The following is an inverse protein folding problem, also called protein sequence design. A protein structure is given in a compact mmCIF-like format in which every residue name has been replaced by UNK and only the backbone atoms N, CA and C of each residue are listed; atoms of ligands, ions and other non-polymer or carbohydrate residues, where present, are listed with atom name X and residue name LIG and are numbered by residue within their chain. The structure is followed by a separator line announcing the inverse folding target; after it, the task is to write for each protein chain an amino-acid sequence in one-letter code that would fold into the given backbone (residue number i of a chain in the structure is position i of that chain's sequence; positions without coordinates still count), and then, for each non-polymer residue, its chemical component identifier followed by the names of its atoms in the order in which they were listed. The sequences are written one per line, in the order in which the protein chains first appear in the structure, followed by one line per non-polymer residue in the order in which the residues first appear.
data_IF_937367762711
#
_entry.id   IF_937367762711
#
_cell.length_a   1.000
_cell.length_b   1.000
_cell.length_c   1.000
_cell.angle_alpha   90.00
_cell.angle_beta   90.00
_cell.angle_gamma   90.00
#
_symmetry.space_group_name_H-M   'P 1'
#
loop_
_entity.id
_entity.type
_entity.pdbx_description
1 polymer ?
#
# COMPACT_ATOMS: atom_id res chain seq x y z
N UNK A 1 43.79 77.79 69.84
CA UNK A 1 45.45 77.39 70.60
C UNK A 1 45.17 75.69 69.92
N UNK A 2 46.36 75.11 69.57
CA UNK A 2 46.77 75.18 68.27
C UNK A 2 47.31 73.82 67.70
N UNK A 3 47.36 73.61 67.09
CA UNK A 3 48.52 72.91 65.93
C UNK A 3 48.24 71.53 65.65
N UNK A 4 48.15 71.05 64.32
CA UNK A 4 49.39 71.35 62.94
C UNK A 4 49.06 71.05 61.68
N UNK A 5 49.77 71.88 60.96
CA UNK A 5 50.03 72.32 59.36
C UNK A 5 50.43 71.23 58.24
N UNK A 6 50.16 70.64 57.46
CA UNK A 6 51.69 71.12 56.43
C UNK A 6 50.66 70.92 54.94
N UNK A 7 50.80 71.65 54.24
CA UNK A 7 50.94 71.85 53.25
C UNK A 7 52.21 71.75 52.12
N UNK A 8 52.08 70.32 51.23
CA UNK A 8 53.38 70.80 50.23
C UNK A 8 52.90 70.47 48.64
N UNK A 9 53.06 71.96 47.88
CA UNK A 9 53.00 71.85 46.58
C UNK A 9 53.88 70.73 45.81
N UNK A 10 53.68 70.38 44.16
CA UNK A 10 53.85 70.41 43.40
C UNK A 10 53.34 70.33 41.95
N UNK A 11 53.62 71.02 40.98
CA UNK A 11 52.90 70.96 39.65
C UNK A 11 53.67 69.88 38.92
N UNK A 12 52.96 69.12 37.86
CA UNK A 12 53.59 68.35 37.00
C UNK A 12 52.37 68.23 36.11
N UNK A 13 52.54 69.07 34.82
CA UNK A 13 52.29 68.68 33.16
C UNK A 13 52.38 67.35 33.25
N UNK A 14 51.66 67.21 31.68
CA UNK A 14 50.99 66.86 30.47
C UNK A 14 51.77 65.33 30.12
N UNK A 15 50.92 64.37 29.71
CA UNK A 15 50.97 63.48 28.66
C UNK A 15 49.92 62.78 28.42
N UNK A 16 48.88 62.87 27.43
CA UNK A 16 48.72 61.93 26.29
C UNK A 16 47.98 60.96 26.36
N UNK A 17 46.38 60.61 26.75
CA UNK A 17 45.79 59.16 26.74
C UNK A 17 44.54 59.74 26.34
N UNK A 18 44.46 59.33 25.07
CA UNK A 18 43.18 59.36 23.91
C UNK A 18 42.78 58.31 23.95
N UNK A 19 41.99 57.79 25.12
CA UNK A 19 41.51 56.77 25.31
C UNK A 19 40.32 56.27 23.56
N UNK A 20 41.01 55.55 23.13
CA UNK A 20 40.30 54.82 22.15
C UNK A 20 39.27 53.90 22.92
N UNK A 21 38.17 54.04 23.23
CA UNK A 21 36.94 53.47 23.87
C UNK A 21 36.24 52.70 22.23
N UNK A 22 37.24 51.81 21.85
CA UNK A 22 36.79 50.69 20.99
C UNK A 22 36.09 49.75 21.44
N UNK A 23 34.38 50.04 21.70
CA UNK A 23 33.39 49.35 22.15
C UNK A 23 33.42 48.11 21.02
N UNK A 24 33.56 47.11 21.47
CA UNK A 24 33.41 45.95 20.91
C UNK A 24 32.06 45.41 21.29
N UNK A 25 31.84 45.41 19.90
CA UNK A 25 30.20 45.16 19.86
C UNK A 25 30.44 43.53 19.25
N UNK A 26 30.89 42.62 20.42
CA UNK A 26 30.53 41.37 20.14
C UNK A 26 29.15 41.23 19.89
N UNK A 27 28.75 41.01 18.53
CA UNK A 27 28.19 40.30 17.79
C UNK A 27 27.81 38.88 18.86
N UNK A 28 26.77 38.72 19.56
CA UNK A 28 26.76 37.78 20.24
C UNK A 28 26.14 37.05 18.58
N UNK A 29 26.94 35.72 18.35
CA UNK A 29 26.21 35.16 16.78
C UNK A 29 25.12 34.44 17.37
N UNK A 30 23.87 34.83 16.89
CA UNK A 30 22.42 34.14 16.69
C UNK A 30 22.93 32.75 16.69
N UNK A 31 22.44 32.01 17.22
CA UNK A 31 23.12 30.40 17.63
C UNK A 31 21.85 29.82 16.53
N UNK A 32 22.55 29.51 15.19
CA UNK A 32 21.93 29.09 14.37
C UNK A 32 21.25 27.82 14.51
N UNK A 33 19.47 28.31 14.32
CA UNK A 33 18.81 27.14 15.26
C UNK A 33 19.59 25.45 14.39
N UNK A 34 19.35 24.60 15.07
CA UNK A 34 19.76 23.89 14.35
C UNK A 34 18.82 23.32 13.52
N UNK A 35 18.61 23.26 12.30
CA UNK A 35 17.56 22.26 11.87
C UNK A 35 17.33 21.38 11.78
N UNK A 36 16.31 20.45 12.35
CA UNK A 36 16.12 19.16 12.56
C UNK A 36 16.25 18.49 11.70
N UNK A 37 16.79 17.69 11.65
CA UNK A 37 17.52 16.28 10.36
C UNK A 37 15.96 16.09 9.58
N UNK A 38 16.25 15.83 8.39
CA UNK A 38 15.01 16.13 7.86
C UNK A 38 14.49 14.44 7.45
N UNK A 39 13.49 14.17 7.81
CA UNK A 39 12.59 12.96 7.97
C UNK A 39 13.25 11.79 6.49
N UNK A 40 13.20 12.19 5.72
CA UNK A 40 13.11 12.05 4.34
C UNK A 40 14.73 12.82 3.54
N UNK A 41 15.49 12.06 2.85
CA UNK A 41 16.81 12.66 2.03
C UNK A 41 17.32 11.69 1.11
N UNK A 42 17.88 12.11 0.14
CA UNK A 42 18.81 11.74 -0.52
C UNK A 42 19.96 11.01 -0.52
N UNK A 43 20.39 10.12 -0.04
CA UNK A 43 21.86 9.58 0.66
C UNK A 43 23.30 9.94 -0.57
N UNK A 44 24.04 9.87 -0.05
CA UNK A 44 25.25 9.87 -1.26
C UNK A 44 25.13 8.93 -1.87
N UNK A 45 24.87 7.52 -2.47
CA UNK A 45 24.21 6.63 -3.48
C UNK A 45 23.52 6.97 -4.13
N UNK A 46 22.71 8.25 -4.23
CA UNK A 46 21.60 8.52 -4.34
C UNK A 46 20.06 8.10 -4.32
N UNK A 47 19.94 6.78 -3.09
CA UNK A 47 18.82 6.67 -2.62
C UNK A 47 18.12 7.64 -1.88
N UNK A 48 16.66 6.47 -1.18
CA UNK A 48 16.27 7.36 -0.34
C UNK A 48 17.00 6.87 1.10
N UNK A 49 17.07 7.79 2.19
CA UNK A 49 17.49 7.96 3.74
C UNK A 49 16.69 8.09 4.37
N UNK A 50 16.33 7.54 5.49
CA UNK A 50 15.08 7.55 6.63
C UNK A 50 15.72 8.44 7.59
N UNK A 51 15.65 9.44 8.37
CA UNK A 51 16.15 9.91 9.66
C UNK A 51 14.85 9.53 10.79
N UNK A 52 15.23 8.41 11.61
CA UNK A 52 14.60 7.95 12.57
C UNK A 52 13.60 9.02 13.67
N UNK A 53 12.53 8.92 14.25
CA UNK A 53 12.51 9.83 15.21
C UNK A 53 13.12 9.45 16.77
N UNK A 54 12.34 9.93 17.97
CA UNK A 54 13.60 9.65 19.55
C UNK A 54 12.88 8.16 19.41
N UNK A 55 11.52 7.53 19.06
CA UNK A 55 11.34 6.32 18.90
C UNK A 55 11.92 5.25 18.11
N UNK A 56 12.21 5.81 17.32
CA UNK A 56 12.82 4.90 15.91
C UNK A 56 11.59 4.83 14.78
N UNK A 57 11.19 5.59 14.54
CA UNK A 57 10.16 5.41 13.85
C UNK A 57 10.40 6.17 12.59
N UNK A 58 10.19 5.78 11.27
CA UNK A 58 10.31 6.61 10.07
C UNK A 58 9.65 6.11 9.38
N UNK A 59 9.11 7.53 8.73
CA UNK A 59 8.41 7.78 7.12
C UNK A 59 8.49 6.45 6.66
N UNK A 60 6.97 5.31 6.11
CA UNK A 60 6.62 3.96 5.68
C UNK A 60 7.47 3.80 4.50
N UNK A 61 8.12 3.09 4.25
CA UNK A 61 8.82 2.95 3.01
C UNK A 61 7.80 2.02 1.63
N UNK A 62 7.37 2.29 0.91
CA UNK A 62 6.56 1.97 -0.17
C UNK A 62 7.21 1.31 -1.51
N UNK A 63 8.07 1.35 -1.23
CA UNK A 63 8.81 0.55 -2.85
C UNK A 63 8.65 -0.53 -2.91
N UNK A 64 8.05 -1.28 -1.70
CA UNK A 64 7.57 -2.91 -1.72
C UNK A 64 5.73 -2.89 -2.00
N UNK A 65 4.97 -1.90 -3.09
CA UNK A 65 4.11 -1.87 -3.11
C UNK A 65 4.30 -1.96 -5.19
N UNK A 66 2.68 -2.76 -5.44
CA UNK A 66 2.78 -3.50 -7.17
C UNK A 66 3.52 -4.68 -7.34
N UNK A 67 2.93 -5.00 -8.49
CA UNK A 67 3.30 -6.18 -8.92
C UNK A 67 4.91 -6.86 -8.64
N UNK A 68 4.63 -7.81 -7.81
CA UNK A 68 6.32 -8.42 -7.72
C UNK A 68 7.23 -7.66 -6.57
N UNK A 69 6.40 -6.78 -5.65
CA UNK A 69 7.04 -5.58 -5.12
C UNK A 69 7.71 -4.76 -5.69
N UNK A 70 7.77 -4.46 -6.96
CA UNK A 70 8.44 -3.36 -7.65
C UNK A 70 9.75 -3.96 -7.90
N UNK A 71 9.82 -5.67 -8.15
CA UNK A 71 11.48 -6.10 -8.44
C UNK A 71 11.42 -6.67 -9.65
N UNK A 72 10.14 -6.82 -10.18
CA UNK A 72 10.15 -7.35 -11.80
C UNK A 72 9.21 -6.33 -12.62
N UNK A 73 9.02 -5.91 -13.70
CA UNK A 73 8.35 -5.46 -14.56
C UNK A 73 7.04 -6.78 -14.49
N UNK A 74 5.72 -5.90 -15.20
CA UNK A 74 4.79 -6.95 -15.46
C UNK A 74 5.17 -7.21 -16.94
N UNK A 75 4.94 -9.04 -16.64
CA UNK A 75 5.21 -9.68 -17.92
C UNK A 75 3.95 -9.48 -19.35
N UNK A 76 4.76 -9.48 -20.38
CA UNK A 76 4.08 -9.74 -21.55
C UNK A 76 3.50 -11.19 -22.14
N UNK A 77 2.23 -11.57 -21.58
CA UNK A 77 1.61 -12.91 -21.84
C UNK A 77 1.65 -13.34 -23.16
N UNK A 78 2.27 -14.39 -23.54
CA UNK A 78 1.97 -14.86 -25.06
C UNK A 78 0.22 -14.98 -25.53
N UNK A 79 -0.43 -15.26 -26.70
CA UNK A 79 -1.72 -15.30 -26.41
C UNK A 79 -1.62 -16.98 -26.59
N UNK A 80 -2.66 -16.99 -26.36
CA UNK A 80 -3.28 -18.68 -26.31
C UNK A 80 -4.79 -18.59 -27.05
N UNK A 81 -4.93 -17.98 -26.90
CA UNK A 81 -6.46 -18.10 -27.74
C UNK A 81 -6.92 -16.69 -28.29
N UNK A 82 -7.49 -16.45 -29.27
CA UNK A 82 -8.35 -15.30 -29.95
C UNK A 82 -9.66 -15.34 -30.06
N UNK A 83 -10.36 -14.73 -29.44
CA UNK A 83 -12.26 -14.68 -29.49
C UNK A 83 -12.18 -13.46 -29.86
N UNK A 84 -12.98 -14.03 -31.10
CA UNK A 84 -13.79 -12.68 -32.49
C UNK A 84 -15.14 -12.13 -31.57
N UNK A 85 -15.61 -10.91 -31.81
CA UNK A 85 -16.36 -10.49 -32.22
C UNK A 85 -17.54 -11.45 -32.90
N UNK A 86 -18.76 -11.41 -32.26
CA UNK A 86 -19.78 -12.31 -32.55
C UNK A 86 -21.32 -11.71 -31.71
N UNK A 87 -22.50 -11.10 -32.53
CA UNK A 87 -23.73 -10.79 -31.68
C UNK A 87 -24.10 -11.59 -30.65
N UNK A 88 -24.91 -10.57 -29.54
CA UNK A 88 -24.99 -11.59 -28.84
C UNK A 88 -24.30 -11.33 -27.44
N UNK A 89 -25.01 -11.99 -26.29
CA UNK A 89 -24.47 -11.80 -24.74
C UNK A 89 -22.39 -12.91 -25.33
N UNK A 90 -21.38 -12.15 -25.02
CA UNK A 90 -19.82 -12.66 -24.65
C UNK A 90 -20.11 -13.41 -23.43
N UNK A 91 -20.87 -13.33 -22.71
CA UNK A 91 -20.25 -13.72 -21.36
C UNK A 91 -19.73 -14.90 -21.05
N UNK A 92 -20.75 -15.81 -22.37
CA UNK A 92 -19.88 -17.59 -21.78
C UNK A 92 -18.83 -17.62 -23.13
N UNK A 93 -18.74 -17.18 -24.23
CA UNK A 93 -17.73 -17.14 -25.43
C UNK A 93 -16.82 -17.33 -24.74
N UNK A 94 -16.22 -15.50 -23.74
CA UNK A 94 -15.29 -15.52 -23.07
C UNK A 94 -14.74 -16.04 -21.98
N UNK A 95 -16.11 -16.38 -21.51
CA UNK A 95 -15.49 -17.43 -19.86
C UNK A 95 -15.42 -18.75 -20.50
N UNK A 96 -15.20 -18.99 -21.60
CA UNK A 96 -15.02 -20.79 -22.10
C UNK A 96 -13.25 -20.13 -22.54
N UNK A 97 -13.00 -19.49 -23.04
CA UNK A 97 -11.81 -18.95 -23.57
C UNK A 97 -10.56 -18.98 -22.33
N UNK A 98 -11.54 -18.09 -21.28
CA UNK A 98 -10.62 -18.26 -19.69
C UNK A 98 -10.43 -19.53 -19.22
N UNK A 99 -11.42 -20.26 -19.23
CA UNK A 99 -11.46 -21.92 -18.73
C UNK A 99 -10.47 -22.65 -19.88
N UNK A 100 -10.53 -22.16 -20.86
CA UNK A 100 -9.53 -23.30 -21.70
C UNK A 100 -8.21 -22.57 -21.16
N UNK A 101 -7.71 -21.58 -21.54
CA UNK A 101 -6.65 -20.61 -20.43
C UNK A 101 -6.04 -21.77 -19.36
N UNK A 102 -6.98 -21.17 -18.67
CA UNK A 102 -6.95 -21.75 -17.17
C UNK A 102 -6.54 -23.28 -17.22
N UNK A 103 -6.61 -23.76 -17.86
CA UNK A 103 -6.55 -25.69 -18.14
C UNK A 103 -4.76 -25.77 -18.27
N UNK A 104 -4.47 -24.91 -19.64
CA UNK A 104 -3.39 -25.04 -19.43
C UNK A 104 -1.92 -25.03 -19.03
N UNK A 105 -0.57 -25.46 -19.25
CA UNK A 105 0.60 -25.86 -18.77
C UNK A 105 0.46 -24.21 -18.14
N UNK A 106 1.12 -24.47 -16.53
CA UNK A 106 1.87 -22.97 -16.32
C UNK A 106 3.58 -22.76 -16.73
N UNK A 107 4.03 -21.36 -17.40
CA UNK A 107 5.46 -21.38 -18.09
C UNK A 107 5.90 -21.16 -17.16
N UNK A 108 7.60 -21.18 -17.21
CA UNK A 108 8.58 -20.50 -16.50
C UNK A 108 8.65 -19.11 -15.78
N UNK A 109 7.74 -18.44 -16.36
CA UNK A 109 7.58 -16.85 -16.18
C UNK A 109 6.27 -16.98 -15.10
N UNK A 110 5.61 -17.63 -14.73
CA UNK A 110 4.31 -18.05 -14.10
C UNK A 110 3.26 -17.43 -14.88
N UNK A 111 3.02 -17.87 -16.29
CA UNK A 111 2.01 -17.76 -16.83
C UNK A 111 1.31 -18.77 -18.12
N UNK A 112 0.34 -18.87 -17.52
CA UNK A 112 -0.35 -20.02 -19.02
C UNK A 112 -0.74 -19.70 -20.06
N UNK A 113 -1.25 -17.75 -19.94
CA UNK A 113 -1.02 -17.13 -21.20
C UNK A 113 -2.08 -15.93 -21.95
N UNK A 114 -1.99 -15.62 -22.07
CA UNK A 114 -3.41 -14.51 -22.75
C UNK A 114 -4.00 -14.86 -23.52
N UNK A 115 -5.47 -14.40 -23.32
CA UNK A 115 -6.82 -13.96 -23.98
C UNK A 115 -6.91 -13.33 -24.89
N UNK A 116 -7.11 -13.54 -25.73
CA UNK A 116 -7.23 -12.38 -26.84
C UNK A 116 -8.20 -11.67 -27.26
N UNK A 117 -8.98 -10.82 -26.76
CA UNK A 117 -9.99 -9.83 -27.58
C UNK A 117 -9.90 -9.18 -28.82
N UNK A 118 -10.51 -9.61 -29.50
CA UNK A 118 -10.15 -9.03 -30.86
C UNK A 118 -11.19 -7.00 -30.77
N UNK A 119 -10.87 -6.52 -31.68
CA UNK A 119 -11.30 -5.13 -32.03
C UNK A 119 -12.74 -5.25 -31.77
N UNK A 120 -13.29 -4.51 -31.48
CA UNK A 120 -14.88 -4.61 -31.31
C UNK A 120 -15.77 -4.55 -29.99
N UNK A 121 -17.02 -4.66 -29.89
CA UNK A 121 -17.67 -4.62 -28.95
C UNK A 121 -18.47 -5.77 -28.51
N UNK A 122 -17.71 -6.19 -26.91
CA UNK A 122 -18.73 -7.50 -26.93
C UNK A 122 -19.90 -7.38 -25.60
N UNK A 123 -20.84 -7.61 -25.41
CA UNK A 123 -22.27 -7.56 -24.67
C UNK A 123 -21.67 -9.01 -23.72
N UNK A 124 -21.65 -7.92 -22.36
CA UNK A 124 -21.80 -9.07 -21.29
C UNK A 124 -22.76 -8.69 -20.36
N UNK A 125 -23.81 -9.27 -20.35
CA UNK A 125 -24.66 -9.53 -19.26
C UNK A 125 -24.39 -10.05 -17.75
N UNK A 126 -23.39 -11.20 -17.75
CA UNK A 126 -23.08 -12.19 -16.94
C UNK A 126 -21.70 -11.70 -15.95
N UNK A 127 -21.22 -12.17 -15.34
CA UNK A 127 -19.74 -11.81 -14.84
C UNK A 127 -18.52 -12.93 -15.51
N UNK A 128 -17.33 -12.11 -15.67
CA UNK A 128 -16.10 -12.95 -16.14
C UNK A 128 -15.35 -13.31 -15.15
N UNK A 129 -14.77 -14.17 -14.69
CA UNK A 129 -13.87 -15.23 -13.69
C UNK A 129 -12.76 -15.68 -13.90
N UNK A 130 -11.79 -15.02 -13.62
CA UNK A 130 -10.49 -15.35 -13.96
C UNK A 130 -10.22 -16.25 -12.21
N UNK A 131 -10.42 -17.42 -12.18
CA UNK A 131 -9.31 -18.49 -11.06
C UNK A 131 -8.46 -18.74 -10.63
N UNK A 132 -7.83 -18.87 -12.13
CA UNK A 132 -6.33 -19.66 -11.89
C UNK A 132 -5.49 -18.94 -12.28
N UNK A 133 -4.37 -19.35 -11.45
CA UNK A 133 -2.95 -18.09 -11.66
C UNK A 133 -2.16 -18.06 -12.92
N UNK A 134 -1.97 -17.14 -13.57
CA UNK A 134 -1.53 -16.81 -14.92
C UNK A 134 -2.63 -16.72 -16.30
N UNK A 135 -3.07 -16.27 -16.01
CA UNK A 135 -4.27 -15.95 -16.69
C UNK A 135 -4.39 -14.68 -16.68
N UNK A 136 -4.29 -14.11 -18.20
CA UNK A 136 -4.37 -12.52 -18.50
C UNK A 136 -5.82 -12.41 -19.86
N UNK A 137 -6.45 -11.68 -19.37
CA UNK A 137 -7.41 -11.51 -20.35
C UNK A 137 -7.01 -9.64 -20.71
N UNK A 138 -6.75 -9.60 -22.23
CA UNK A 138 -6.02 -8.91 -22.95
C UNK A 138 -7.04 -8.53 -23.94
N UNK A 139 -7.36 -7.21 -24.43
CA UNK A 139 -7.53 -6.56 -25.56
C UNK A 139 -7.02 -5.97 -26.85
N UNK A 140 -7.40 -5.51 -27.72
CA UNK A 140 -6.54 -5.42 -28.65
C UNK A 140 -6.66 -3.45 -29.04
N UNK A 141 -6.95 -2.91 -28.01
CA UNK A 141 -6.88 -1.40 -28.13
C UNK A 141 -7.45 -0.93 -26.46
N UNK A 142 -7.55 -0.10 -25.93
CA UNK A 142 -8.36 1.13 -25.22
C UNK A 142 -9.26 2.35 -25.34
N UNK A 143 -8.61 2.67 -26.27
CA UNK A 143 -9.02 3.72 -27.27
C UNK A 143 -10.20 3.38 -28.76
N UNK A 144 -10.69 4.61 -29.35
CA UNK A 144 -11.47 4.10 -30.25
C UNK A 144 -11.10 3.19 -31.39
N UNK A 145 -11.80 2.18 -31.35
CA UNK A 145 -11.63 0.98 -32.58
C UNK A 145 -10.89 0.26 -32.18
N UNK A 146 -10.85 0.31 -30.59
CA UNK A 146 -10.02 -0.97 -29.86
C UNK A 146 -11.35 -1.75 -29.31
N UNK A 147 -10.81 -2.78 -28.47
CA UNK A 147 -11.96 -3.27 -27.91
C UNK A 147 -12.43 -3.40 -26.90
N UNK A 148 -13.93 -3.21 -26.68
CA UNK A 148 -15.04 -2.61 -25.49
C UNK A 148 -15.77 -4.03 -25.15
N UNK A 149 -15.85 -3.86 -23.86
CA UNK A 149 -16.50 -4.89 -22.87
C UNK A 149 -17.69 -3.67 -22.44
N UNK A 150 -19.06 -4.16 -23.32
CA UNK A 150 -19.78 -3.24 -22.71
C UNK A 150 -21.12 -4.51 -21.90
N UNK A 151 -20.89 -4.18 -20.56
CA UNK A 151 -21.56 -4.71 -19.41
C UNK A 151 -23.31 -4.05 -18.73
N UNK A 152 -23.60 -5.21 -19.49
CA UNK A 152 -25.38 -5.02 -19.43
C UNK A 152 -26.03 -5.67 -18.58
N UNK A 153 -25.47 -6.64 -17.68
CA UNK A 153 -25.84 -6.96 -16.46
C UNK A 153 -26.05 -5.54 -15.25
N UNK A 154 -26.41 -5.79 -14.02
CA UNK A 154 -27.15 -4.73 -12.85
C UNK A 154 -25.90 -5.61 -11.75
N UNK A 155 -25.44 -6.66 -11.53
CA UNK A 155 -24.50 -7.34 -10.71
C UNK A 155 -23.49 -6.52 -10.31
N UNK A 156 -23.67 -5.72 -8.79
CA UNK A 156 -22.55 -4.69 -8.44
C UNK A 156 -21.06 -5.23 -7.49
N UNK A 157 -20.80 -6.85 -7.84
CA UNK A 157 -19.72 -7.32 -7.24
C UNK A 157 -18.39 -7.08 -8.08
N UNK A 158 -18.45 -6.87 -9.64
CA UNK A 158 -17.65 -7.06 -10.68
C UNK A 158 -18.17 -7.55 -11.96
N UNK A 159 -17.80 -6.84 -13.35
CA UNK A 159 -17.84 -7.24 -14.49
C UNK A 159 -17.07 -8.65 -15.01
N UNK A 160 -15.63 -8.22 -14.62
CA UNK A 160 -14.60 -9.50 -14.26
C UNK A 160 -14.16 -9.45 -13.10
N UNK A 161 -13.86 -10.96 -12.24
CA UNK A 161 -13.29 -10.97 -10.89
C UNK A 161 -12.07 -11.69 -11.19
N UNK A 162 -11.10 -11.31 -10.83
CA UNK A 162 -9.80 -12.29 -10.68
C UNK A 162 -10.03 -12.46 -9.00
N UNK A 163 -10.46 -13.71 -9.20
CA UNK A 163 -10.84 -14.60 -7.65
C UNK A 163 -10.02 -15.74 -7.38
N UNK A 164 -9.40 -15.79 -6.32
CA UNK A 164 -8.93 -16.93 -5.95
C UNK A 164 -9.73 -17.41 -4.43
N UNK A 165 -9.58 -18.84 -3.96
CA UNK A 165 -10.27 -19.50 -3.14
C UNK A 165 -9.90 -18.98 -1.63
N UNK A 166 -10.98 -18.53 -1.09
CA UNK A 166 -10.40 -17.97 0.47
C UNK A 166 -10.40 -19.65 1.47
N UNK A 167 -9.31 -20.29 1.50
CA UNK A 167 -8.78 -21.94 2.09
C UNK A 167 -7.53 -21.52 3.03
N UNK A 168 -7.55 -19.95 3.30
CA UNK A 168 -6.32 -19.94 4.30
C UNK A 168 -6.52 -20.44 5.67
N UNK A 169 -5.67 -21.13 6.03
CA UNK A 169 -5.62 -22.08 7.25
C UNK A 169 -4.46 -20.78 7.91
N UNK A 170 -4.49 -20.70 9.14
CA UNK A 170 -3.75 -19.86 10.29
C UNK A 170 -3.20 -21.17 11.03
N UNK A 171 -1.85 -20.86 11.46
CA UNK A 171 -1.61 -21.64 12.88
C UNK A 171 -1.46 -20.74 14.52
N UNK A 172 -1.26 -21.39 15.39
CA UNK A 172 -1.49 -20.35 16.41
C UNK A 172 -0.44 -19.61 16.86
N UNK A 173 -0.82 -18.80 17.10
CA UNK A 173 -0.26 -17.50 17.32
C UNK A 173 0.65 -16.98 18.28
N UNK A 174 2.50 -16.73 17.80
CA UNK A 174 3.09 -16.53 19.34
C UNK A 174 3.48 -14.65 18.85
N UNK A 175 3.34 -14.79 20.15
CA UNK A 175 3.53 -13.33 20.77
C UNK A 175 4.58 -12.73 20.27
N UNK A 176 5.07 -11.50 20.09
CA UNK A 176 5.97 -10.46 19.57
C UNK A 176 6.86 -10.45 21.12
N UNK A 177 7.49 -10.27 21.54
CA UNK A 177 7.92 -9.76 22.51
C UNK A 177 8.91 -8.36 23.00
N UNK A 178 8.84 -7.59 21.47
CA UNK A 178 9.26 -6.30 21.89
C UNK A 178 8.25 -5.37 22.11
N UNK A 179 9.05 -4.66 23.59
CA UNK A 179 7.98 -3.86 24.23
C UNK A 179 7.49 -2.69 22.93
N UNK A 180 8.51 -2.16 21.78
CA UNK A 180 8.06 -1.11 20.58
C UNK A 180 8.87 -1.77 19.66
N UNK A 181 7.95 -1.75 18.69
CA UNK A 181 8.37 -2.01 17.12
C UNK A 181 7.91 -0.91 16.36
N UNK A 182 8.87 -0.10 15.84
CA UNK A 182 9.04 1.28 15.35
C UNK A 182 8.24 1.03 14.11
N UNK A 183 7.53 2.35 13.64
CA UNK A 183 7.12 2.64 12.29
C UNK A 183 8.31 2.21 11.30
N UNK A 184 8.07 1.55 10.22
CA UNK A 184 9.04 1.15 9.11
C UNK A 184 9.92 0.00 9.85
N UNK A 185 10.10 -0.36 10.43
CA UNK A 185 10.54 -1.48 11.64
C UNK A 185 10.27 -2.89 10.18
N UNK A 186 11.70 -3.17 9.96
CA UNK A 186 11.08 -4.72 9.53
C UNK A 186 11.77 -6.04 10.06
N UNK A 187 12.06 -6.30 11.31
CA UNK A 187 12.76 -7.02 12.39
C UNK A 187 11.41 -6.72 13.53
N UNK A 188 11.36 -8.49 13.78
CA UNK A 188 10.56 -9.16 15.20
C UNK A 188 11.05 -9.53 16.09
N UNK A 189 11.27 -9.56 17.45
CA UNK A 189 11.49 -10.55 18.41
C UNK A 189 10.70 -11.31 18.71
N UNK A 190 10.34 -12.71 18.31
CA UNK A 190 9.01 -13.74 18.77
C UNK A 190 9.44 -14.31 19.84
N UNK A 191 8.40 -14.72 21.01
CA UNK A 191 8.04 -15.35 22.38
C UNK A 191 9.26 -16.56 22.15
N UNK A 192 8.69 -17.66 20.91
CA UNK A 192 9.27 -18.72 20.22
C UNK A 192 9.38 -18.70 18.55
N UNK A 193 10.51 -19.27 18.42
CA UNK A 193 10.42 -19.52 17.00
C UNK A 193 10.67 -20.71 16.14
N UNK A 194 10.04 -22.02 17.27
CA UNK A 194 9.98 -23.06 17.13
C UNK A 194 8.50 -23.31 16.05
N UNK A 195 8.94 -24.03 15.15
CA UNK A 195 7.92 -24.11 14.02
C UNK A 195 8.05 -22.92 12.63
N UNK A 196 8.87 -22.23 12.74
CA UNK A 196 9.06 -20.96 12.41
C UNK A 196 10.45 -21.12 11.05
N UNK A 197 10.58 -20.99 9.56
CA UNK A 197 11.67 -20.80 8.70
C UNK A 197 11.83 -20.03 8.15
N UNK A 198 12.97 -19.40 7.50
CA UNK A 198 12.88 -18.67 6.36
C UNK A 198 12.29 -19.46 5.30
N UNK A 199 11.53 -17.95 4.61
CA UNK A 199 10.50 -18.67 3.69
C UNK A 199 8.88 -18.64 4.14
N UNK A 200 8.60 -18.59 5.39
CA UNK A 200 7.46 -19.12 5.49
C UNK A 200 6.65 -17.80 5.33
N UNK A 201 5.30 -18.06 4.86
CA UNK A 201 4.35 -16.97 5.03
C UNK A 201 3.80 -17.17 6.22
N UNK A 202 3.63 -15.63 6.61
CA UNK A 202 3.28 -15.40 8.23
C UNK A 202 1.85 -13.68 8.19
N UNK A 203 1.29 -14.02 8.93
CA UNK A 203 0.49 -12.53 9.44
C UNK A 203 0.78 -12.34 10.68
N UNK A 204 1.32 -11.23 10.77
CA UNK A 204 1.27 -10.13 11.82
C UNK A 204 -0.24 -9.24 11.83
N UNK A 205 -0.55 -9.81 13.62
CA UNK A 205 -1.64 -9.40 13.97
C UNK A 205 -1.55 -8.35 15.04
N UNK A 206 -1.83 -6.96 14.89
CA UNK A 206 -1.81 -6.12 16.08
C UNK A 206 -3.45 -5.50 16.25
N UNK A 207 -3.93 -6.02 17.65
CA UNK A 207 -5.18 -5.84 17.96
C UNK A 207 -5.30 -4.23 17.87
N UNK A 208 -6.48 -4.14 17.79
CA UNK A 208 -7.19 -2.41 18.05
C UNK A 208 -8.07 -2.34 19.31
N UNK A 209 -6.90 -2.15 20.33
CA UNK A 209 -7.64 -2.50 22.24
C UNK A 209 -8.80 -1.16 22.12
N UNK A 210 -9.58 -1.29 23.22
CA UNK A 210 -10.09 -0.27 23.98
C UNK A 210 -9.01 1.19 23.92
N UNK A 211 -7.83 0.82 25.18
CA UNK A 211 -6.97 1.61 25.17
C UNK A 211 -6.36 2.68 24.34
N UNK A 212 -6.31 1.74 22.77
CA UNK A 212 -5.63 2.47 21.63
C UNK A 212 -6.53 3.60 21.37
N UNK A 213 -7.72 2.82 21.12
CA UNK A 213 -8.76 3.70 20.07
C UNK A 213 -9.23 4.60 21.23
N UNK A 214 -9.20 5.08 22.85
CA UNK A 214 -9.35 5.97 23.35
C UNK A 214 -8.06 7.16 22.98
N UNK A 215 -6.65 6.83 23.05
CA UNK A 215 -5.61 7.50 22.45
C UNK A 215 -5.82 8.40 21.45
N UNK A 216 -6.54 7.10 20.43
CA UNK A 216 -6.66 8.06 19.27
C UNK A 216 -8.14 8.83 19.26
N UNK A 217 -9.05 8.78 20.32
CA UNK A 217 -9.92 9.60 20.17
C UNK A 217 -10.88 9.48 19.20
N UNK A 218 -10.76 7.68 19.43
CA UNK A 218 -11.96 7.21 17.62
C UNK A 218 -12.91 6.34 18.41
N UNK A 219 -13.42 6.55 19.34
CA UNK A 219 -14.55 5.95 20.17
C UNK A 219 -15.88 6.73 19.69
N UNK A 220 -15.62 7.61 19.31
CA UNK A 220 -16.93 8.68 18.60
C UNK A 220 -16.37 9.71 17.44
N UNK A 221 -16.49 10.13 16.77
CA UNK A 221 -15.80 11.24 15.87
C UNK A 221 -16.62 12.46 15.97
N UNK A 222 -17.26 12.98 16.69
CA UNK A 222 -18.22 13.62 17.40
C UNK A 222 -19.95 13.86 16.51
N UNK A 223 -20.42 14.48 17.15
CA UNK A 223 -21.95 14.72 17.27
C UNK A 223 -22.70 13.79 17.96
N UNK A 224 -22.04 12.91 19.32
CA UNK A 224 -22.95 12.50 20.18
C UNK A 224 -23.43 10.80 19.60
N UNK A 225 -22.61 10.61 18.26
CA UNK A 225 -22.87 8.97 17.69
C UNK A 225 -21.78 8.27 18.04
N UNK A 226 -21.71 7.52 19.05
CA UNK A 226 -20.57 6.51 19.08
C UNK A 226 -20.98 5.36 17.81
N UNK A 227 -22.19 5.56 17.83
CA UNK A 227 -22.49 4.10 16.52
C UNK A 227 -21.05 4.42 15.04
N UNK A 228 -20.95 4.92 15.17
CA UNK A 228 -19.56 5.57 13.53
C UNK A 228 -18.13 5.06 14.90
N UNK A 229 -18.17 4.94 15.36
CA UNK A 229 -16.90 4.98 16.39
C UNK A 229 -15.82 3.66 16.07
N UNK A 230 -15.39 4.02 16.35
CA UNK A 230 -14.09 2.09 16.58
C UNK A 230 -14.25 1.91 17.72
N UNK A 231 -14.68 0.43 17.24
CA UNK A 231 -14.65 -0.50 18.57
C UNK A 231 -13.66 -1.24 19.03
N UNK A 232 -13.58 -1.88 20.21
CA UNK A 232 -12.51 -2.89 20.21
C UNK A 232 -12.43 -4.33 19.43
N UNK A 233 -11.34 -4.58 18.43
CA UNK A 233 -11.81 -5.55 17.66
C UNK A 233 -12.00 -5.09 16.20
N UNK A 234 -12.41 -4.25 16.34
CA UNK A 234 -13.23 -3.85 14.45
C UNK A 234 -12.27 -2.87 13.61
N UNK A 235 -10.68 -2.68 14.50
CA UNK A 235 -10.03 -1.95 13.49
C UNK A 235 -8.76 -2.67 13.80
N UNK A 236 -8.56 -3.98 13.71
CA UNK A 236 -7.14 -4.74 13.77
C UNK A 236 -6.05 -4.59 12.47
N UNK A 237 -5.15 -4.69 12.88
CA UNK A 237 -4.38 -4.29 11.68
C UNK A 237 -3.38 -5.71 11.21
N UNK A 238 -3.51 -6.67 9.98
CA UNK A 238 -2.98 -7.65 9.83
C UNK A 238 -1.95 -7.25 8.23
N UNK A 239 -0.67 -7.53 8.60
CA UNK A 239 0.03 -7.94 7.68
C UNK A 239 0.77 -8.58 7.07
N UNK A 240 0.39 -9.21 5.70
CA UNK A 240 0.77 -10.44 5.44
C UNK A 240 2.70 -10.12 4.88
N UNK A 241 3.18 -11.08 5.70
CA UNK A 241 4.51 -10.97 5.51
C UNK A 241 5.39 -12.27 5.31
N UNK A 242 6.55 -12.39 4.35
CA UNK A 242 7.31 -13.64 4.98
C UNK A 242 8.33 -13.25 5.31
N UNK A 243 9.05 -14.45 5.95
CA UNK A 243 10.38 -14.40 6.71
C UNK A 243 11.72 -14.56 5.76
N UNK A 244 12.38 -13.59 5.84
CA UNK A 244 13.40 -13.42 4.75
C UNK A 244 14.85 -14.17 5.65
N UNK A 245 14.92 -13.70 7.19
CA UNK A 245 16.08 -14.73 7.52
C UNK A 245 15.47 -14.57 9.43
N UNK A 246 16.25 -15.17 9.84
CA UNK A 246 16.03 -15.97 11.31
C UNK A 246 17.75 -15.56 12.32
N UNK A 247 17.68 -14.88 13.21
CA UNK A 247 18.61 -14.65 14.02
C UNK A 247 18.64 -14.67 15.70
N UNK A 248 18.51 -15.72 16.44
CA UNK A 248 18.04 -16.18 17.32
C UNK A 248 16.91 -16.27 17.13
N UNK A 249 15.86 -15.52 18.06
CA UNK A 249 14.20 -15.14 18.25
C UNK A 249 13.82 -14.09 17.68
N UNK A 250 14.76 -13.14 16.67
CA UNK A 250 14.56 -12.32 15.85
C UNK A 250 14.16 -12.65 14.80
N UNK A 251 12.75 -12.44 13.52
CA UNK A 251 12.79 -12.26 12.36
C UNK A 251 13.07 -11.33 11.51
N UNK A 252 13.61 -11.29 10.40
CA UNK A 252 13.28 -10.41 9.47
C UNK A 252 12.28 -10.53 8.34
N UNK A 253 11.78 -9.51 8.19
CA UNK A 253 10.36 -9.43 6.87
C UNK A 253 10.61 -9.03 6.13
N UNK A 254 10.03 -9.13 4.50
CA UNK A 254 9.93 -9.07 3.16
C UNK A 254 9.63 -7.76 3.26
N UNK A 255 8.78 -6.90 3.89
CA UNK A 255 8.49 -5.75 3.76
C UNK A 255 8.31 -5.01 4.95
N UNK A 256 8.63 -3.70 5.43
CA UNK A 256 8.76 -3.45 6.75
C UNK A 256 7.26 -3.14 7.38
N UNK A 257 6.71 -2.58 8.39
CA UNK A 257 5.58 -2.36 9.63
C UNK A 257 4.96 -0.80 8.45
N UNK A 258 3.93 -0.57 8.72
CA UNK A 258 3.23 0.56 7.98
C UNK A 258 2.84 1.58 9.86
N UNK A 259 2.67 0.73 10.83
CA UNK A 259 1.96 0.91 12.25
C UNK A 259 3.21 0.80 13.72
N UNK A 260 3.49 0.94 14.15
CA UNK A 260 3.89 0.64 15.41
C UNK A 260 3.48 -0.56 15.81
N UNK A 261 4.34 -1.19 16.67
CA UNK A 261 3.19 -2.04 17.57
C UNK A 261 4.16 -1.86 18.97
N UNK A 262 3.07 -2.14 19.73
CA UNK A 262 3.19 -1.23 21.27
C UNK A 262 3.04 -2.15 22.30
N UNK A 263 3.37 -2.69 22.83
CA UNK A 263 3.11 -3.67 24.35
C UNK A 263 1.99 -2.61 25.18
N UNK A 264 2.42 -1.46 25.38
CA UNK A 264 1.28 -0.88 25.88
C UNK A 264 -0.48 -0.92 25.21
N UNK A 265 -0.19 -1.20 24.30
CA UNK A 265 -1.80 -1.10 23.16
C UNK A 265 -2.03 -2.99 22.97
N UNK A 266 -1.19 -3.47 24.42
CA UNK A 266 -1.78 -5.19 23.88
C UNK A 266 -0.30 -6.00 22.29
N UNK A 267 0.37 -5.38 22.07
CA UNK A 267 1.39 -5.70 21.51
C UNK A 267 0.66 -6.04 20.25
N UNK A 268 1.47 -7.51 20.28
CA UNK A 268 1.00 -8.44 18.70
C UNK A 268 1.68 -9.81 18.42
N UNK A 269 1.21 -10.25 17.46
CA UNK A 269 1.51 -11.85 17.64
C UNK A 269 1.63 -12.06 16.16
N UNK A 270 2.50 -13.60 15.69
CA UNK A 270 2.70 -13.85 14.63
C UNK A 270 2.27 -15.10 14.21
N UNK A 271 1.16 -15.45 13.40
CA UNK A 271 0.83 -16.87 12.92
C UNK A 271 1.32 -16.98 11.25
N UNK A 272 2.07 -18.82 11.47
CA UNK A 272 2.33 -19.08 10.24
C UNK A 272 0.84 -18.95 9.47
N UNK A 273 0.84 -19.23 8.06
CA UNK A 273 0.07 -19.82 7.19
C UNK A 273 0.18 -20.12 6.18
N UNK A 274 -1.04 -20.77 5.67
CA UNK A 274 -1.09 -21.72 4.11
C UNK A 274 -2.37 -21.18 3.31
N UNK A 275 -2.27 -20.59 2.12
CA UNK A 275 -3.30 -20.13 1.40
C UNK A 275 -3.42 -21.02 -0.08
N UNK A 276 -3.49 -21.96 -0.49
CA UNK A 276 -3.57 -22.46 -1.45
C UNK A 276 -4.46 -22.23 -2.40
N UNK A 277 -5.63 -21.98 -2.33
CA UNK A 277 -6.20 -21.39 -2.99
C UNK A 277 -6.25 -19.76 -3.33
N UNK A 278 -5.00 -18.99 -3.15
CA UNK A 278 -4.71 -17.74 -3.33
C UNK A 278 -3.71 -17.73 -4.89
N UNK A 279 -4.38 -17.38 -5.82
CA UNK A 279 -4.00 -17.36 -7.33
C UNK A 279 -3.14 -15.90 -6.99
N UNK A 280 -2.26 -16.43 -8.26
CA UNK A 280 -0.93 -14.71 -8.71
C UNK A 280 -1.04 -14.45 -9.94
N UNK A 281 -0.50 -13.81 -10.39
CA UNK A 281 -0.13 -13.69 -12.43
C UNK A 281 -1.12 -13.63 -12.70
N UNK A 282 -2.62 -12.92 -11.94
CA UNK A 282 -3.72 -12.68 -13.18
C UNK A 282 -3.66 -10.65 -13.69
N UNK A 283 -4.38 -10.71 -14.88
CA UNK A 283 -4.25 -9.70 -15.47
C UNK A 283 -4.74 -9.43 -16.63
N UNK A 284 -5.66 -7.78 -16.42
CA UNK A 284 -6.40 -7.06 -17.61
C UNK A 284 -5.44 -6.00 -18.26
N UNK A 285 -5.73 -6.45 -19.36
CA UNK A 285 -5.22 -5.34 -20.24
C UNK A 285 -5.71 -4.60 -21.72
N UNK A 286 -5.33 -3.86 -21.67
CA UNK A 286 -5.67 -3.20 -23.06
C UNK A 286 -6.93 -3.16 -23.66
N UNK A 287 -7.77 -3.08 -23.31
CA UNK A 287 -9.26 -2.67 -23.53
C UNK A 287 -10.16 -1.31 -22.51
N UNK A 288 -11.03 -1.16 -23.15
CA UNK A 288 -12.62 -0.10 -22.26
C UNK A 288 -13.67 -1.60 -21.86
N UNK A 289 -13.72 -1.02 -20.78
CA UNK A 289 -15.45 -1.22 -20.28
C UNK A 289 -15.90 -0.19 -19.60
N UNK A 290 -17.01 -0.32 -20.53
CA UNK A 290 -18.36 0.71 -19.75
C UNK A 290 -19.54 -0.53 -19.42
N UNK A 291 -20.07 0.36 -18.67
CA UNK A 291 -21.46 -0.17 -17.82
C UNK A 291 -22.76 0.66 -18.47
N UNK A 292 -23.28 -0.38 -19.16
CA UNK A 292 -25.07 0.21 -19.50
C UNK A 292 -25.41 1.11 -18.37
N UNK A 293 -26.23 1.84 -18.57
CA UNK A 293 -27.01 2.98 -17.76
C UNK A 293 -28.21 3.66 -18.29
N UNK A 294 -29.07 3.70 -17.83
CA UNK A 294 -30.41 4.35 -18.22
C UNK A 294 -30.63 5.55 -18.64
N UNK A 295 -30.30 6.21 -19.69
CA UNK A 295 -29.73 7.30 -20.36
C UNK A 295 -31.00 7.83 -20.05
N UNK A 296 -32.06 7.94 -20.01
CA UNK A 296 -33.31 8.87 -19.63
C UNK A 296 -33.39 9.15 -17.82
N UNK A 297 -32.32 8.41 -17.32
CA UNK A 297 -32.45 8.97 -15.94
C UNK A 297 -30.80 9.17 -15.50
N UNK A 298 -30.92 10.54 -15.30
CA UNK A 298 -29.56 11.26 -15.12
C UNK A 298 -28.90 10.99 -14.04
N UNK A 299 -30.14 10.61 -13.17
CA UNK A 299 -29.15 9.62 -11.62
C UNK A 299 -29.28 8.48 -11.66
N UNK A 300 -29.18 7.45 -12.44
CA UNK A 300 -29.44 6.38 -12.53
C UNK A 300 -28.06 5.35 -11.61
N UNK A 301 -27.99 4.69 -10.58
CA UNK A 301 -26.98 4.04 -9.86
C UNK A 301 -27.39 2.69 -10.39
N UNK A 302 -28.66 2.19 -10.45
CA UNK A 302 -28.99 1.08 -10.61
C UNK A 302 -28.53 0.14 -12.31
N UNK A 303 -27.17 0.37 -12.41
CA UNK A 303 -26.38 -0.59 -13.14
C UNK A 303 -24.84 -1.07 -12.60
N UNK A 304 -24.29 -1.56 -13.37
CA UNK A 304 -22.85 -2.32 -12.81
C UNK A 304 -22.08 -0.77 -11.82
N UNK A 305 -21.83 -1.33 -10.72
CA UNK A 305 -21.02 -0.41 -9.74
C UNK A 305 -19.44 -0.57 -10.22
N UNK A 306 -19.59 -2.39 -9.76
CA UNK A 306 -17.88 -2.55 -9.89
C UNK A 306 -17.71 -3.09 -11.36
N UNK A 307 -16.49 -2.57 -11.99
CA UNK A 307 -15.55 -3.11 -13.53
C UNK A 307 -14.92 -4.30 -13.16
N UNK A 308 -13.89 -3.71 -12.63
CA UNK A 308 -12.95 -5.28 -12.03
C UNK A 308 -12.75 -5.24 -10.57
N UNK A 309 -12.89 -6.40 -9.98
CA UNK A 309 -12.93 -6.93 -8.86
C UNK A 309 -11.68 -7.57 -8.30
N UNK A 310 -11.01 -7.40 -7.41
CA UNK A 310 -9.66 -8.33 -7.00
C UNK A 310 -10.03 -9.07 -5.47
N UNK A 311 -9.85 -10.56 -5.74
CA UNK A 311 -10.11 -10.80 -4.15
C UNK A 311 -9.14 -12.78 -4.29
N UNK A 312 -8.84 -12.56 -2.97
CA UNK A 312 -7.59 -13.55 -2.66
C UNK A 312 -6.67 -14.03 -4.04
N UNK A 313 -6.00 -12.79 -3.98
CA UNK A 313 -4.92 -12.74 -5.30
C UNK A 313 -3.58 -12.13 -5.15
N UNK A 314 -2.16 -12.65 -5.79
CA UNK A 314 -1.44 -11.93 -5.28
C UNK A 314 -0.63 -11.43 -6.67
N UNK A 315 0.03 -10.63 -6.85
CA UNK A 315 1.41 -10.45 -8.07
C UNK A 315 0.29 -10.26 -9.31
N UNK A 316 -0.93 -9.31 -9.11
CA UNK A 316 -1.55 -9.43 -10.45
C UNK A 316 -1.38 -8.04 -10.90
N UNK A 317 -2.07 -7.34 -11.89
CA UNK A 317 -2.36 -5.97 -12.44
C UNK A 317 -3.54 -5.93 -13.35
N UNK A 318 -3.79 -4.89 -13.57
CA UNK A 318 -4.90 -4.08 -14.54
C UNK A 318 -3.81 -3.31 -14.79
N UNK A 319 -3.68 -3.18 -16.44
CA UNK A 319 -3.52 -2.00 -16.99
C UNK A 319 -3.51 -1.24 -18.51
N UNK A 320 -3.74 -0.50 -18.56
CA UNK A 320 -4.03 0.32 -20.03
C UNK A 320 -5.28 0.06 -20.08
N UNK A 321 -6.07 0.24 -18.90
CA UNK A 321 -7.76 -0.01 -19.23
C UNK A 321 -8.69 1.49 -19.12
N UNK A 322 -9.72 1.72 -19.70
CA UNK A 322 -10.42 2.65 -19.97
C UNK A 322 -11.87 2.53 -19.05
N UNK A 323 -12.44 2.82 -18.32
CA UNK A 323 -13.49 2.58 -17.22
C UNK A 323 -14.47 3.63 -17.81
N UNK A 324 -15.61 3.64 -18.16
CA UNK A 324 -17.06 4.48 -18.26
C UNK A 324 -18.61 3.99 -17.60
N UNK A 325 -19.01 5.01 -16.96
CA UNK A 325 -20.27 4.65 -16.21
C UNK A 325 -20.18 3.48 -14.85
N UNK A 326 -19.12 3.15 -14.67
CA UNK A 326 -19.52 2.56 -13.39
C UNK A 326 -20.04 2.98 -11.95
N UNK A 327 -21.18 3.29 -11.30
CA UNK A 327 -21.53 3.60 -10.10
C UNK A 327 -20.55 3.84 -8.65
N UNK A 328 -19.68 2.54 -8.81
CA UNK A 328 -18.88 2.26 -7.56
C UNK A 328 -17.32 2.38 -7.92
N UNK A 329 -17.04 1.66 -8.28
CA UNK A 329 -15.31 1.32 -8.46
C UNK A 329 -14.78 0.68 -10.03
N UNK A 330 -14.31 1.62 -10.48
CA UNK A 330 -13.63 1.13 -11.82
C UNK A 330 -12.45 -0.43 -11.01
N UNK A 331 -11.41 -0.31 -10.27
CA UNK A 331 -11.25 -1.55 -9.50
C UNK A 331 -11.35 -1.38 -8.52
N UNK A 332 -11.92 -2.17 -7.71
CA UNK A 332 -11.55 -3.02 -6.43
C UNK A 332 -11.08 -4.03 -6.06
N UNK A 333 -9.72 -3.59 -4.95
CA UNK A 333 -8.71 -4.50 -5.03
C UNK A 333 -8.96 -4.69 -2.84
N UNK A 334 -9.68 -6.24 -2.67
CA UNK A 334 -10.40 -6.47 -1.52
C UNK A 334 -8.95 -6.76 -0.43
N UNK A 335 -8.83 -7.24 0.94
CA UNK A 335 -8.18 -7.28 1.93
C UNK A 335 -7.33 -8.55 1.63
N UNK A 336 -7.90 -9.58 0.90
CA UNK A 336 -7.19 -10.62 0.65
C UNK A 336 -6.21 -10.17 -0.61
N UNK A 337 -6.29 -9.44 -1.07
CA UNK A 337 -5.10 -9.18 -2.37
C UNK A 337 -3.71 -8.27 -1.99
N UNK A 338 -2.64 -8.71 -2.36
CA UNK A 338 -1.51 -8.59 -2.28
C UNK A 338 -0.94 -8.09 -3.61
N UNK A 339 0.26 -7.04 -3.29
CA UNK A 339 0.84 -6.45 -4.98
C UNK A 339 0.35 -6.42 -5.99
N UNK A 340 -0.76 -5.49 -6.20
CA UNK A 340 -1.81 -5.41 -7.11
C UNK A 340 -1.17 -4.04 -7.73
N UNK A 341 -0.87 -3.82 -9.00
CA UNK A 341 -0.25 -3.06 -9.43
C UNK A 341 -2.01 -2.56 -10.81
N UNK A 342 -2.00 -1.25 -10.32
CA UNK A 342 -3.61 -0.38 -11.58
C UNK A 342 -2.51 0.74 -11.82
N UNK A 343 -2.22 0.62 -13.36
CA UNK A 343 -1.71 1.72 -14.02
C UNK A 343 -2.06 2.21 -15.76
N UNK A 344 -1.80 3.21 -15.64
CA UNK A 344 -2.13 3.59 -17.12
C UNK A 344 -3.78 3.32 -17.27
N UNK A 345 -4.43 3.63 -16.30
CA UNK A 345 -5.78 3.61 -16.41
C UNK A 345 -6.80 5.14 -16.43
N UNK A 346 -7.88 5.16 -17.14
CA UNK A 346 -8.85 6.39 -16.97
C UNK A 346 -10.17 6.17 -16.55
N UNK A 347 -10.71 6.45 -15.81
CA UNK A 347 -11.90 6.22 -15.08
C UNK A 347 -12.34 7.67 -15.52
N UNK A 348 -13.97 7.66 -16.33
CA UNK A 348 -14.67 8.70 -16.63
C UNK A 348 -16.47 8.31 -15.83
N UNK A 349 -16.87 9.33 -15.96
CA UNK A 349 -18.39 9.24 -15.78
C UNK A 349 -19.58 8.71 -16.32
#
# INVERSE_FOLDING_TARGET
MPKTNHIYNSKVLSILALLFLVTNFSFAQKIKPVEPPKPLFKSKDGKLAYTPDAEGNRIPDFSYAGYMAGEKAIPDATIKVVVPVSKGDATIRIQSAINYVSKLPIGKDGLRGAILLEKGTYEVAGTLKISASGVVLRGSGFGVGGTKIFATGLDRIGVIRILGKDDRSEQNPVAITDNYVPVNANQLTLASINGFKVGDQILINRPSTKEWIDTLKTAEFGGGESALGWKPGTRDIRWDRKIMAINGSTITLDAPLTTALDAKFGGATVSKYDWNGRINNGGIENLKIESDYHKENIKDEYHRWTAICLENVQDAWIRQVVFEHFAGSAVTVLETSKRITVEDCKSFA
#
